data_IF_622154690263
#
_entry.id   IF_622154690263
#
_cell.length_a   1.000
_cell.length_b   1.000
_cell.length_c   1.000
_cell.angle_alpha   90.00
_cell.angle_beta   90.00
_cell.angle_gamma   90.00
#
_symmetry.space_group_name_H-M   'P 1'
#
loop_
_entity.id
_entity.type
_entity.pdbx_description
1 polymer ?
#
# COMPACT_ATOMS: atom_id res chain seq x y z
N UNK A 1 -35.85 5.92 27.64
CA UNK A 1 -34.65 5.65 28.29
C UNK A 1 -33.45 5.50 27.15
N UNK A 2 -32.35 6.01 26.90
CA UNK A 2 -31.66 6.32 25.94
C UNK A 2 -29.99 6.18 26.76
N UNK A 3 -29.70 5.15 26.51
CA UNK A 3 -28.60 5.00 26.88
C UNK A 3 -27.73 4.65 25.22
N UNK A 4 -26.56 6.09 25.30
CA UNK A 4 -25.55 5.58 24.34
C UNK A 4 -24.74 4.32 24.34
N UNK A 5 -24.45 3.49 23.08
CA UNK A 5 -23.88 2.20 23.80
C UNK A 5 -22.66 2.60 23.90
N UNK A 6 -21.41 4.29 24.40
CA UNK A 6 -20.43 4.41 24.71
C UNK A 6 -20.23 4.84 26.10
N UNK A 7 -21.60 4.80 26.51
CA UNK A 7 -21.08 4.66 27.82
C UNK A 7 -20.54 3.84 28.52
N UNK A 8 -19.41 3.54 28.76
CA UNK A 8 -18.86 2.64 29.59
C UNK A 8 -18.84 3.13 31.11
N UNK A 9 -19.05 1.91 32.03
CA UNK A 9 -18.89 2.18 33.73
C UNK A 9 -17.49 2.62 33.95
N UNK A 10 -17.71 3.78 34.51
CA UNK A 10 -16.60 3.74 35.52
C UNK A 10 -15.99 3.05 36.79
N UNK A 11 -15.77 1.77 36.60
CA UNK A 11 -15.18 1.27 37.57
C UNK A 11 -13.53 1.52 38.05
N UNK A 12 -14.55 2.33 38.92
CA UNK A 12 -13.05 2.51 39.99
C UNK A 12 -12.70 1.53 40.53
N UNK A 13 -11.89 0.57 39.97
CA UNK A 13 -11.20 -0.21 40.90
C UNK A 13 -9.42 0.05 41.06
N UNK A 14 -9.08 0.96 41.65
CA UNK A 14 -7.53 0.72 42.10
C UNK A 14 -6.88 -0.52 41.91
N UNK A 15 -6.53 -1.52 41.24
CA UNK A 15 -6.12 -2.78 41.31
C UNK A 15 -4.67 -1.66 41.57
N UNK A 16 -3.87 -2.32 42.96
CA UNK A 16 -2.78 -1.88 43.53
C UNK A 16 -1.88 -3.29 42.17
N UNK A 17 -1.54 -2.59 41.07
CA UNK A 17 -0.35 -3.11 40.13
C UNK A 17 0.75 -3.66 41.21
N UNK A 18 1.11 -4.59 41.98
CA UNK A 18 2.33 -5.30 42.37
C UNK A 18 3.42 -4.97 41.55
N UNK A 19 3.87 -4.26 41.37
CA UNK A 19 5.44 -3.88 40.53
C UNK A 19 6.22 -4.98 41.34
N UNK A 20 6.05 -6.56 40.23
CA UNK A 20 7.17 -7.41 40.83
C UNK A 20 7.23 -7.13 38.94
N UNK A 21 8.33 -6.41 38.79
CA UNK A 21 8.92 -6.44 37.41
C UNK A 21 9.54 -7.69 37.42
N UNK A 22 8.86 -9.10 37.20
CA UNK A 22 9.85 -10.16 36.16
C UNK A 22 11.26 -9.45 34.88
N UNK A 23 12.08 -9.32 35.26
CA UNK A 23 13.58 -8.91 34.20
C UNK A 23 12.62 -9.13 32.22
N UNK A 24 12.35 -8.20 31.69
CA UNK A 24 11.73 -8.33 30.58
C UNK A 24 13.10 -8.75 30.20
N UNK A 25 13.02 -10.27 29.96
CA UNK A 25 13.72 -10.96 29.02
C UNK A 25 13.41 -11.17 27.15
N UNK A 26 13.91 -10.07 26.56
CA UNK A 26 14.24 -10.05 25.06
C UNK A 26 14.54 -11.19 24.61
N UNK A 27 13.65 -10.99 23.64
CA UNK A 27 13.56 -12.01 22.13
C UNK A 27 14.86 -13.19 21.81
N UNK A 28 16.24 -11.93 22.45
CA UNK A 28 17.09 -12.60 22.26
C UNK A 28 17.93 -13.25 23.31
N UNK A 29 17.44 -12.88 24.50
CA UNK A 29 17.79 -13.78 25.68
C UNK A 29 16.97 -15.31 25.72
N UNK A 30 16.36 -15.60 24.57
CA UNK A 30 15.67 -17.03 24.48
C UNK A 30 16.98 -17.74 23.71
N UNK A 31 16.87 -18.84 24.26
CA UNK A 31 17.87 -19.98 23.37
C UNK A 31 17.35 -20.19 21.83
N UNK A 32 18.26 -20.50 20.89
CA UNK A 32 17.92 -21.01 19.77
C UNK A 32 16.47 -21.79 19.46
N UNK A 33 16.04 -21.78 18.34
CA UNK A 33 14.78 -22.70 18.39
C UNK A 33 14.84 -24.39 18.60
N UNK A 34 16.39 -24.18 17.95
CA UNK A 34 16.93 -26.24 17.99
C UNK A 34 17.07 -26.51 19.29
N UNK A 35 17.07 -25.79 20.60
CA UNK A 35 17.69 -25.96 21.75
C UNK A 35 16.29 -25.95 22.21
N UNK A 36 15.14 -24.52 22.31
CA UNK A 36 14.15 -24.94 22.53
C UNK A 36 13.35 -26.65 22.78
N UNK A 37 12.35 -26.76 23.80
CA UNK A 37 12.13 -28.27 23.51
C UNK A 37 10.83 -27.88 22.52
N UNK A 38 10.69 -29.97 22.31
CA UNK A 38 9.73 -30.04 20.70
C UNK A 38 8.24 -29.26 21.69
N UNK A 39 7.86 -28.27 21.05
CA UNK A 39 6.29 -28.34 20.75
C UNK A 39 5.42 -29.05 20.42
N UNK A 40 4.65 -29.45 21.00
CA UNK A 40 3.39 -29.97 20.73
C UNK A 40 2.42 -29.51 19.92
N UNK A 41 2.29 -29.56 18.34
CA UNK A 41 1.65 -28.76 17.83
C UNK A 41 0.14 -29.42 17.19
N UNK A 42 -0.86 -29.06 17.42
CA UNK A 42 -2.26 -29.87 17.15
C UNK A 42 -2.17 -30.51 15.71
N UNK A 43 -2.27 -31.68 15.93
CA UNK A 43 -2.55 -32.38 14.53
C UNK A 43 -3.12 -32.02 13.19
N UNK A 44 -2.94 -31.73 12.14
CA UNK A 44 -3.06 -31.55 11.08
C UNK A 44 -4.49 -32.30 11.03
N UNK A 45 -5.81 -32.53 11.37
CA UNK A 45 -6.87 -32.90 11.27
C UNK A 45 -7.30 -32.30 9.96
N UNK A 46 -7.13 -32.93 9.01
CA UNK A 46 -7.94 -32.66 7.45
C UNK A 46 -8.82 -32.14 7.20
N UNK A 47 -9.70 -32.68 8.11
CA UNK A 47 -11.16 -32.33 8.87
C UNK A 47 -11.48 -30.67 8.72
N UNK A 48 -10.41 -30.04 9.39
CA UNK A 48 -10.56 -28.60 9.75
C UNK A 48 -9.74 -27.57 8.74
N UNK A 49 -9.19 -28.16 7.24
CA UNK A 49 -8.78 -27.72 6.29
C UNK A 49 -9.38 -26.69 5.61
N UNK A 50 -9.57 -25.47 5.12
CA UNK A 50 -10.33 -24.65 4.31
C UNK A 50 -10.47 -25.75 3.02
N UNK A 51 -11.52 -25.20 2.69
CA UNK A 51 -11.72 -25.87 0.99
C UNK A 51 -10.61 -25.46 0.08
N UNK A 52 -10.26 -24.06 -0.09
CA UNK A 52 -9.17 -23.94 -0.68
C UNK A 52 -8.23 -24.50 -0.89
N UNK A 53 -7.56 -25.32 0.22
CA UNK A 53 -6.45 -26.08 0.31
C UNK A 53 -6.95 -27.76 -0.08
N UNK A 54 -7.81 -28.52 -0.12
CA UNK A 54 -8.37 -29.54 -0.70
C UNK A 54 -8.42 -29.39 -2.15
N UNK A 55 -8.42 -28.13 -3.17
CA UNK A 55 -8.61 -28.43 -4.12
C UNK A 55 -7.22 -27.84 -4.88
N UNK A 56 -6.91 -29.28 -5.38
CA UNK A 56 -5.99 -29.11 -6.27
C UNK A 56 -5.37 -28.00 -7.32
N UNK A 57 -4.32 -27.42 -7.18
CA UNK A 57 -3.63 -26.16 -8.10
C UNK A 57 -4.75 -26.44 -9.29
N UNK A 58 -5.55 -25.80 -9.56
CA UNK A 58 -5.66 -25.57 -11.43
C UNK A 58 -4.70 -25.64 -12.39
N UNK A 59 -4.51 -26.58 -13.47
CA UNK A 59 -3.11 -27.04 -13.84
C UNK A 59 -3.07 -26.16 -14.55
N UNK A 60 -1.56 -25.17 -13.81
CA UNK A 60 -1.49 -23.66 -14.74
C UNK A 60 -1.33 -22.48 -13.44
N UNK A 61 -1.73 -23.17 -12.07
CA UNK A 61 -1.63 -22.17 -10.95
C UNK A 61 -0.17 -22.61 -10.22
N UNK A 62 0.31 -21.66 -10.92
CA UNK A 62 2.32 -21.73 -10.43
C UNK A 62 1.97 -22.60 -9.22
N UNK A 63 2.72 -23.71 -8.87
CA UNK A 63 3.20 -24.82 -8.49
C UNK A 63 3.99 -25.45 -9.21
N UNK A 64 5.34 -24.89 -10.01
CA UNK A 64 6.31 -25.40 -10.79
C UNK A 64 7.41 -25.61 -9.74
N UNK A 65 7.88 -26.22 -9.41
CA UNK A 65 8.97 -26.93 -8.74
C UNK A 65 10.13 -26.20 -8.36
N UNK A 66 10.10 -25.48 -9.79
CA UNK A 66 11.27 -24.67 -9.96
C UNK A 66 10.93 -22.89 -9.70
N UNK A 67 11.85 -22.03 -8.63
CA UNK A 67 11.51 -20.76 -8.24
C UNK A 67 11.29 -19.65 -9.72
N UNK A 68 9.76 -19.21 -9.18
CA UNK A 68 10.01 -18.13 -10.45
C UNK A 68 11.35 -17.24 -10.70
N UNK A 69 11.42 -17.66 -12.20
CA UNK A 69 12.65 -16.62 -12.47
C UNK A 69 12.15 -15.29 -13.27
N UNK A 70 12.11 -14.17 -12.47
CA UNK A 70 12.10 -12.72 -12.61
C UNK A 70 12.84 -12.16 -13.86
N UNK A 71 12.66 -11.84 -15.02
CA UNK A 71 13.18 -11.63 -16.40
C UNK A 71 12.43 -10.35 -16.49
N UNK A 72 13.59 -9.29 -17.05
CA UNK A 72 13.06 -7.89 -17.25
C UNK A 72 12.10 -7.40 -18.14
N UNK A 73 11.69 -8.51 -19.10
CA UNK A 73 10.39 -8.93 -19.90
C UNK A 73 9.19 -8.81 -19.28
N UNK A 74 9.20 -9.64 -18.67
CA UNK A 74 7.94 -9.66 -17.23
C UNK A 74 7.56 -8.98 -16.40
N UNK A 75 8.68 -8.05 -15.96
CA UNK A 75 9.02 -6.96 -15.39
C UNK A 75 8.58 -5.49 -16.16
N UNK A 76 8.33 -5.70 -17.95
CA UNK A 76 8.18 -4.86 -18.49
C UNK A 76 6.50 -4.51 -18.46
N UNK A 77 6.76 -3.47 -17.97
CA UNK A 77 5.12 -2.60 -17.62
C UNK A 77 5.16 -1.84 -18.73
N UNK A 78 3.96 -1.59 -19.77
CA UNK A 78 3.66 -0.22 -20.32
C UNK A 78 3.88 1.06 -19.50
N UNK A 79 4.21 1.58 -20.02
CA UNK A 79 4.56 2.95 -18.81
C UNK A 79 3.21 3.31 -19.04
N UNK A 80 2.66 3.72 -16.99
CA UNK A 80 1.42 4.77 -17.46
C UNK A 80 1.29 5.49 -18.55
N UNK A 81 1.89 5.94 -19.62
CA UNK A 81 1.53 6.64 -20.26
C UNK A 81 2.49 6.49 -21.20
N UNK A 82 1.10 6.77 -22.71
CA UNK A 82 1.79 6.36 -23.75
C UNK A 82 2.71 7.38 -24.61
N UNK A 83 3.79 7.03 -24.64
CA UNK A 83 4.75 7.73 -25.58
C UNK A 83 4.31 8.81 -26.33
N UNK A 84 4.37 9.80 -26.65
CA UNK A 84 3.83 10.82 -28.65
C UNK A 84 2.90 11.21 -28.45
N UNK A 85 2.06 10.99 -26.74
CA UNK A 85 0.47 11.35 -26.93
C UNK A 85 0.38 12.84 -27.81
N UNK A 86 -0.05 13.33 -28.64
CA UNK A 86 -0.61 14.82 -28.96
C UNK A 86 -1.31 15.84 -27.83
N UNK A 87 -0.70 16.87 -27.65
CA UNK A 87 -0.86 18.01 -26.28
C UNK A 87 -2.64 17.74 -25.70
N UNK A 88 -3.33 17.64 -27.31
CA UNK A 88 -4.70 17.57 -27.02
C UNK A 88 -5.65 16.46 -26.07
N UNK A 89 -4.87 15.57 -26.07
CA UNK A 89 -4.86 14.08 -25.24
C UNK A 89 -4.11 14.34 -24.17
N UNK A 90 -3.55 14.95 -23.74
CA UNK A 90 -2.50 15.27 -22.62
C UNK A 90 -3.29 15.86 -22.08
N UNK A 91 -4.61 16.58 -22.21
CA UNK A 91 -5.25 17.96 -20.96
C UNK A 91 -5.82 16.52 -20.10
N UNK A 92 -5.71 17.25 -18.74
CA UNK A 92 -6.52 16.35 -17.49
C UNK A 92 -5.57 14.86 -17.16
N UNK A 93 -4.09 15.15 -17.65
CA UNK A 93 -3.42 13.79 -17.35
C UNK A 93 -2.27 14.23 -16.05
N UNK A 94 -2.29 13.71 -15.36
CA UNK A 94 -1.67 14.12 -14.21
C UNK A 94 -0.27 13.35 -14.18
N UNK A 95 0.88 14.13 -13.51
CA UNK A 95 2.15 13.68 -13.06
C UNK A 95 2.86 13.70 -11.50
N UNK A 96 3.10 12.55 -11.41
CA UNK A 96 4.04 13.26 -10.05
C UNK A 96 5.36 13.56 -10.15
N UNK A 97 5.50 14.90 -9.62
CA UNK A 97 6.44 15.54 -9.45
C UNK A 97 7.84 15.16 -8.92
N UNK A 98 8.73 14.70 -8.41
CA UNK A 98 9.74 14.57 -7.90
C UNK A 98 9.82 15.46 -6.34
N UNK A 99 10.31 14.76 -5.42
CA UNK A 99 10.30 14.95 -3.96
C UNK A 99 10.81 16.55 -3.73
N UNK A 100 10.24 17.64 -3.18
CA UNK A 100 11.02 18.47 -2.92
C UNK A 100 11.49 18.18 -1.29
N UNK A 101 12.70 19.36 -0.99
CA UNK A 101 13.56 19.20 -0.31
C UNK A 101 12.70 19.29 1.25
N UNK A 102 11.42 19.56 1.28
CA UNK A 102 10.42 19.05 2.54
C UNK A 102 9.83 17.71 2.52
N UNK A 103 10.43 16.68 1.68
CA UNK A 103 10.06 15.44 1.45
C UNK A 103 8.41 15.46 0.88
N UNK A 104 8.34 16.70 0.63
CA UNK A 104 6.80 16.90 0.01
C UNK A 104 6.78 16.35 -1.32
N UNK A 105 4.85 15.24 -1.63
CA UNK A 105 5.50 15.09 -3.19
C UNK A 105 4.08 15.67 -3.42
N UNK A 106 4.00 16.47 -4.96
CA UNK A 106 2.79 17.00 -6.00
C UNK A 106 2.61 16.39 -6.83
N UNK A 107 1.56 16.26 -6.97
CA UNK A 107 1.12 16.22 -8.64
C UNK A 107 0.89 17.19 -9.33
N UNK A 108 1.18 17.26 -10.63
CA UNK A 108 0.80 18.10 -11.75
C UNK A 108 -0.17 17.34 -12.58
N UNK A 109 -1.40 19.13 -12.71
CA UNK A 109 -2.19 18.37 -13.58
C UNK A 109 -2.10 19.50 -14.95
N UNK A 110 -1.96 18.40 -16.60
CA UNK A 110 -2.25 19.73 -17.52
C UNK A 110 -3.27 20.30 -17.79
N UNK A 111 -3.52 21.79 -17.88
CA UNK A 111 -4.64 22.18 -18.08
C UNK A 111 -4.71 23.19 -19.79
N UNK A 112 -6.24 23.04 -19.89
CA UNK A 112 -6.22 23.95 -21.74
C UNK A 112 -5.65 25.06 -21.49
N UNK A 113 -4.78 25.96 -21.54
CA UNK A 113 -4.57 27.39 -22.11
C UNK A 113 -5.76 28.01 -23.00
N UNK A 114 -7.13 28.91 -22.41
CA UNK A 114 -7.52 29.40 -23.41
C UNK A 114 -6.72 31.05 -23.95
N UNK A 115 -6.38 31.19 -25.17
CA UNK A 115 -5.58 32.58 -25.19
C UNK A 115 -6.27 33.44 -26.17
N UNK A 116 -7.28 34.39 -25.58
CA UNK A 116 -8.32 35.52 -25.59
C UNK A 116 -7.03 36.28 -26.64
N UNK A 117 -6.58 36.14 -27.46
CA UNK A 117 -5.67 36.94 -28.52
C UNK A 117 -6.83 37.93 -28.83
N UNK A 118 -7.16 39.08 -28.74
CA UNK A 118 -7.91 40.51 -28.97
C UNK A 118 -7.12 41.42 -29.55
N UNK A 119 -6.46 40.89 -31.07
CA UNK A 119 -5.81 41.54 -31.86
C UNK A 119 -6.43 42.65 -32.14
N UNK A 120 -5.78 44.01 -30.99
CA UNK A 120 -6.26 45.76 -31.52
C UNK A 120 -5.91 45.95 -32.63
N UNK A 121 -6.10 46.05 -33.63
CA UNK A 121 -4.99 46.48 -34.91
C UNK A 121 -5.69 48.31 -34.64
N UNK A 122 -4.51 49.27 -34.39
CA UNK A 122 -3.90 50.36 -34.11
C UNK A 122 -3.87 50.29 -36.09
N UNK A 123 -5.18 51.19 -36.69
CA UNK A 123 -4.58 51.94 -37.62
C UNK A 123 -3.82 52.72 -37.54
N UNK A 124 -2.87 53.16 -38.73
CA UNK A 124 -2.06 54.52 -38.47
C UNK A 124 -3.04 55.52 -38.85
N UNK A 125 -3.24 56.70 -38.43
CA UNK A 125 -3.56 57.88 -39.11
C UNK A 125 -2.54 58.47 -39.92
N UNK A 126 -2.15 58.86 -41.30
CA UNK A 126 -1.53 60.21 -41.57
C UNK A 126 -1.84 61.09 -41.96
N UNK A 127 -1.00 61.96 -41.35
CA UNK A 127 -0.42 63.34 -41.67
C UNK A 127 -0.05 63.91 -42.75
#
# INVERSE_FOLDING_TARGET
>A
MNQSPFDLPDDEEEGEIGETTPEESTLMDKPPLREMPPVETVNDDDNNIASHKNDEPEKGSSSTEEPFIFNKQQMRTDNPTESGLPPEQMIEMTFLMLPAEDDTRVRAKILLKESTTTRRRFSKIPI
#
